data_IF_189410867624
#
_entry.id   IF_189410867624
#
_cell.length_a   1.000
_cell.length_b   1.000
_cell.length_c   1.000
_cell.angle_alpha   90.00
_cell.angle_beta   90.00
_cell.angle_gamma   90.00
#
_symmetry.space_group_name_H-M   'P 1'
#
loop_
_entity.id
_entity.type
_entity.pdbx_description
1 polymer ?
#
# COMPACT_ATOMS: atom_id res chain seq x y z
N UNK A 1 -6.04 37.73 -0.85
CA UNK A 1 -5.16 37.46 0.00
C UNK A 1 -5.56 36.26 0.64
N UNK A 2 -6.05 34.86 0.44
CA UNK A 2 -6.60 34.06 1.17
C UNK A 2 -6.24 33.30 2.15
N UNK A 3 -6.44 33.44 3.38
CA UNK A 3 -6.64 32.59 4.45
C UNK A 3 -7.29 31.21 4.97
N UNK A 4 -6.57 30.27 4.69
CA UNK A 4 -7.13 29.30 5.12
C UNK A 4 -6.66 29.09 6.35
N UNK A 5 -8.01 29.37 6.95
CA UNK A 5 -8.73 28.55 8.07
C UNK A 5 -8.21 26.96 8.53
N UNK A 6 -7.07 26.93 9.21
CA UNK A 6 -7.01 25.74 10.03
C UNK A 6 -8.44 25.15 10.85
N UNK A 7 -9.15 24.20 10.33
CA UNK A 7 -9.98 23.24 11.11
C UNK A 7 -9.32 22.91 11.86
N UNK A 8 -9.37 23.33 13.38
CA UNK A 8 -8.69 22.59 14.39
C UNK A 8 -9.79 21.48 15.01
N UNK A 9 -9.67 20.04 14.57
CA UNK A 9 -10.50 19.46 15.43
C UNK A 9 -11.02 19.06 16.62
N UNK A 10 -12.37 18.95 17.33
CA UNK A 10 -12.44 19.54 18.63
C UNK A 10 -11.30 18.24 19.11
N UNK A 11 -10.86 18.94 20.29
CA UNK A 11 -9.83 18.06 21.36
C UNK A 11 -10.36 16.54 21.28
N UNK A 12 -9.17 15.83 21.12
CA UNK A 12 -9.16 13.97 21.57
C UNK A 12 -10.48 14.15 22.66
N UNK A 13 -11.03 13.28 22.97
CA UNK A 13 -11.83 13.43 24.54
C UNK A 13 -11.28 12.14 25.61
N UNK A 14 -10.91 13.05 26.94
CA UNK A 14 -9.63 12.25 27.55
C UNK A 14 -10.57 10.60 27.66
N UNK A 15 -8.79 9.95 28.09
CA UNK A 15 -9.11 8.34 27.96
C UNK A 15 -10.16 8.53 29.23
N UNK A 16 -10.85 6.95 28.95
CA UNK A 16 -12.21 6.38 30.45
C UNK A 16 -10.99 5.90 31.36
N UNK A 17 -11.63 6.48 32.74
CA UNK A 17 -11.22 5.51 33.94
C UNK A 17 -10.73 3.86 34.24
N UNK A 18 -9.72 3.67 34.79
CA UNK A 18 -9.70 2.02 35.33
C UNK A 18 -10.58 1.76 35.60
N UNK A 19 -11.16 2.49 36.61
CA UNK A 19 -12.79 2.00 36.91
C UNK A 19 -13.77 1.45 35.96
N UNK A 20 -14.07 2.33 34.95
CA UNK A 20 -14.74 2.17 34.08
C UNK A 20 -14.92 1.38 32.94
N UNK A 21 -12.82 1.19 32.72
CA UNK A 21 -12.57 -0.23 31.87
C UNK A 21 -13.48 -1.38 32.47
N UNK A 22 -12.76 -1.62 33.48
CA UNK A 22 -13.03 -3.16 34.91
C UNK A 22 -14.33 -3.06 35.08
N UNK A 23 -15.68 -2.54 35.41
CA UNK A 23 -16.96 -1.75 35.19
C UNK A 23 -17.95 -2.58 33.57
N UNK A 24 -17.05 -2.49 32.53
CA UNK A 24 -17.57 -2.78 31.42
C UNK A 24 -16.74 -4.11 31.03
N UNK A 25 -15.80 -4.34 31.38
CA UNK A 25 -15.04 -5.69 31.26
C UNK A 25 -16.34 -6.94 32.21
N UNK A 26 -16.51 -6.33 33.92
CA UNK A 26 -17.36 -7.09 34.76
C UNK A 26 -18.78 -7.63 33.88
N UNK A 27 -19.29 -6.45 33.36
CA UNK A 27 -20.63 -6.29 32.94
C UNK A 27 -21.12 -7.15 31.45
N UNK A 28 -19.61 -7.26 31.04
CA UNK A 28 -19.74 -8.14 29.67
C UNK A 28 -20.59 -9.24 29.84
N UNK A 29 -21.43 -10.20 28.81
CA UNK A 29 -22.29 -11.18 28.79
C UNK A 29 -21.23 -12.38 28.74
N UNK A 30 -21.65 -13.05 29.13
CA UNK A 30 -20.16 -14.36 28.95
C UNK A 30 -20.88 -15.09 28.14
N UNK A 31 -21.21 -14.99 27.12
CA UNK A 31 -20.99 -14.89 25.73
C UNK A 31 -20.70 -14.18 24.83
N UNK A 32 -19.86 -13.17 24.72
CA UNK A 32 -19.33 -11.77 24.72
C UNK A 32 -18.48 -12.45 23.12
N UNK A 33 -18.65 -12.27 22.01
CA UNK A 33 -17.04 -13.09 21.07
C UNK A 33 -15.85 -12.25 21.30
N UNK A 34 -15.55 -11.15 22.25
CA UNK A 34 -14.16 -10.58 22.38
C UNK A 34 -13.86 -11.57 23.59
N UNK A 35 -14.55 -12.11 24.36
CA UNK A 35 -14.23 -13.18 25.69
C UNK A 35 -13.73 -14.47 25.46
N UNK A 36 -14.69 -14.62 23.95
CA UNK A 36 -14.71 -16.10 23.23
C UNK A 36 -13.51 -16.26 23.20
N UNK A 37 -12.28 -16.40 23.77
CA UNK A 37 -11.21 -17.07 23.32
C UNK A 37 -11.61 -18.28 22.17
N UNK A 38 -11.00 -18.24 20.47
CA UNK A 38 -11.33 -19.82 20.60
C UNK A 38 -10.09 -20.45 20.93
N UNK A 39 -10.92 -21.70 21.34
CA UNK A 39 -10.27 -22.67 21.95
C UNK A 39 -8.76 -23.14 21.48
N UNK A 40 -7.86 -22.57 21.65
CA UNK A 40 -6.35 -22.93 21.22
C UNK A 40 -6.97 -24.80 20.60
N UNK A 41 -6.57 -25.31 19.61
CA UNK A 41 -7.00 -26.73 19.33
C UNK A 41 -6.48 -27.80 20.30
N UNK A 42 -7.52 -27.76 21.25
CA UNK A 42 -7.18 -28.77 21.78
C UNK A 42 -6.91 -30.58 21.43
N UNK A 43 -5.75 -31.10 20.86
CA UNK A 43 -5.59 -32.00 20.88
C UNK A 43 -6.15 -33.28 21.24
N UNK A 44 -7.31 -33.37 22.16
CA UNK A 44 -8.31 -34.25 22.59
C UNK A 44 -9.22 -34.50 22.08
N UNK A 45 -9.75 -36.22 21.67
CA UNK A 45 -10.85 -36.15 20.77
C UNK A 45 -12.52 -36.23 21.55
N UNK A 46 -12.80 -35.26 21.40
CA UNK A 46 -14.40 -35.24 22.16
C UNK A 46 -15.13 -34.56 21.08
N UNK A 47 -16.25 -34.93 21.67
CA UNK A 47 -17.29 -34.77 19.92
C UNK A 47 -17.56 -33.19 19.30
N UNK A 48 -16.92 -33.12 18.43
CA UNK A 48 -16.70 -31.47 17.40
C UNK A 48 -17.98 -31.25 17.45
N UNK A 49 -17.86 -29.56 18.03
CA UNK A 49 -19.08 -28.63 17.18
C UNK A 49 -18.48 -28.70 15.48
N UNK A 50 -19.90 -28.20 15.03
CA UNK A 50 -19.92 -28.42 13.46
C UNK A 50 -19.23 -27.73 12.87
N UNK A 51 -17.76 -27.93 11.91
CA UNK A 51 -17.22 -27.97 11.02
C UNK A 51 -17.06 -26.74 10.55
N UNK A 52 -17.35 -24.96 10.55
CA UNK A 52 -17.05 -24.29 9.47
C UNK A 52 -16.85 -24.67 7.97
N UNK A 53 -18.26 -24.03 7.38
CA UNK A 53 -18.23 -24.92 5.72
C UNK A 53 -17.01 -24.84 5.16
N UNK A 54 -16.25 -26.29 5.03
CA UNK A 54 -15.17 -26.16 3.92
C UNK A 54 -15.59 -25.49 2.86
N UNK A 55 -13.81 -24.62 2.69
CA UNK A 55 -14.36 -23.69 1.47
C UNK A 55 -14.21 -25.01 0.41
N UNK A 56 -14.77 -24.72 -0.46
CA UNK A 56 -14.99 -25.16 -1.84
C UNK A 56 -14.12 -25.96 -2.45
N UNK A 57 -13.86 -27.29 -2.98
CA UNK A 57 -12.36 -27.73 -3.57
C UNK A 57 -11.80 -27.02 -4.63
N UNK A 58 -10.57 -26.87 -4.42
CA UNK A 58 -9.88 -25.92 -5.36
C UNK A 58 -10.05 -24.47 -5.02
N UNK A 59 -10.60 -24.19 -3.71
CA UNK A 59 -10.58 -22.69 -3.63
C UNK A 59 -9.08 -22.35 -3.28
N UNK A 60 -8.29 -21.26 -3.68
CA UNK A 60 -6.93 -21.23 -2.43
C UNK A 60 -6.77 -21.06 -1.37
N UNK A 61 -5.97 -21.38 -0.46
CA UNK A 61 -5.87 -21.04 0.49
C UNK A 61 -5.78 -19.82 1.00
N UNK A 62 -6.39 -18.99 2.13
CA UNK A 62 -6.02 -17.77 2.68
C UNK A 62 -4.82 -17.85 2.31
N UNK A 63 -4.16 -18.35 2.86
CA UNK A 63 -2.04 -18.51 2.73
C UNK A 63 -1.44 -18.29 1.18
N UNK A 64 -2.39 -19.14 0.42
CA UNK A 64 -1.60 -18.55 -1.00
C UNK A 64 -2.45 -17.85 -1.49
N UNK A 65 -3.71 -17.14 -1.32
CA UNK A 65 -4.28 -16.03 -2.11
C UNK A 65 -3.10 -14.53 -1.72
N UNK A 66 -2.65 -14.97 -0.20
CA UNK A 66 -1.60 -13.81 0.69
C UNK A 66 -0.02 -13.71 -0.33
N UNK A 67 0.64 -15.22 -0.53
CA UNK A 67 1.30 -15.06 -1.39
C UNK A 67 1.19 -14.81 -2.43
N UNK A 68 0.38 -15.12 -3.22
CA UNK A 68 -0.28 -14.68 -4.65
C UNK A 68 0.00 -12.55 -4.67
N UNK A 69 -0.98 -12.45 -3.68
CA UNK A 69 -0.55 -10.45 -3.26
C UNK A 69 0.35 -10.24 -3.23
N UNK A 70 1.52 -11.03 -2.16
CA UNK A 70 2.51 -10.12 -2.03
C UNK A 70 3.19 -10.59 -3.38
N UNK A 71 3.60 -11.52 -4.26
CA UNK A 71 4.47 -11.46 -5.38
C UNK A 71 3.39 -10.81 -6.38
N UNK A 72 2.67 -10.72 -6.30
CA UNK A 72 2.14 -9.45 -7.30
C UNK A 72 2.59 -8.28 -7.22
N UNK A 73 2.32 -7.55 -5.67
CA UNK A 73 2.97 -6.48 -5.45
C UNK A 73 4.28 -6.34 -5.87
N UNK A 74 5.52 -7.37 -5.64
CA UNK A 74 6.46 -7.38 -5.71
C UNK A 74 6.95 -7.03 -7.13
N UNK A 75 6.60 -8.01 -7.92
CA UNK A 75 6.58 -8.01 -9.29
C UNK A 75 6.27 -6.19 -9.42
N UNK A 76 5.33 -5.79 -9.64
CA UNK A 76 4.88 -4.30 -9.72
C UNK A 76 5.50 -3.36 -9.27
N UNK A 77 6.27 -3.70 -7.78
CA UNK A 77 6.91 -2.59 -7.86
C UNK A 77 8.48 -3.12 -8.72
N UNK A 78 8.68 -4.01 -9.05
CA UNK A 78 10.22 -4.24 -9.58
C UNK A 78 10.17 -3.61 -10.89
N UNK A 79 8.83 -4.07 -11.82
CA UNK A 79 8.26 -3.48 -13.01
C UNK A 79 8.79 -1.98 -13.03
N UNK A 80 8.02 -1.42 -12.10
CA UNK A 80 7.81 0.22 -11.72
C UNK A 80 9.11 0.69 -11.76
N UNK A 81 9.96 0.03 -11.09
CA UNK A 81 11.54 0.64 -11.02
C UNK A 81 12.16 0.83 -11.88
N UNK A 82 12.30 -0.42 -13.08
CA UNK A 82 12.76 -0.70 -14.32
C UNK A 82 11.89 0.33 -15.32
N UNK A 83 10.72 0.97 -14.75
CA UNK A 83 10.12 1.96 -15.90
C UNK A 83 10.72 3.40 -15.59
N UNK A 84 11.11 3.59 -14.13
CA UNK A 84 11.78 5.38 -13.96
C UNK A 84 12.93 4.96 -14.53
N UNK A 85 13.71 3.87 -14.00
CA UNK A 85 15.27 3.96 -14.67
C UNK A 85 15.39 4.02 -16.39
N UNK A 86 14.47 3.44 -17.30
CA UNK A 86 14.30 3.78 -18.55
C UNK A 86 13.63 5.16 -19.15
N UNK A 87 12.76 5.51 -18.15
CA UNK A 87 12.35 7.56 -18.40
C UNK A 87 13.58 8.14 -17.79
N UNK A 88 14.37 7.51 -17.26
CA UNK A 88 15.56 8.80 -16.75
C UNK A 88 15.98 9.15 -18.41
N UNK A 89 16.85 7.36 -18.63
CA UNK A 89 17.98 7.43 -19.99
C UNK A 89 17.24 8.10 -20.88
N UNK A 90 16.10 7.99 -20.86
CA UNK A 90 15.53 8.36 -22.61
C UNK A 90 15.04 10.14 -22.20
N UNK A 91 14.93 10.43 -20.81
CA UNK A 91 15.13 12.24 -20.50
C UNK A 91 16.46 12.32 -20.92
N UNK A 92 17.74 12.18 -20.21
CA UNK A 92 18.99 12.42 -20.32
C UNK A 92 19.13 12.37 -22.58
N UNK A 93 19.21 11.12 -22.69
CA UNK A 93 19.57 11.01 -24.51
C UNK A 93 18.53 11.82 -25.30
N UNK A 94 17.27 12.49 -24.78
CA UNK A 94 16.39 13.82 -25.36
C UNK A 94 17.22 14.96 -25.05
N UNK A 95 17.94 15.61 -23.87
CA UNK A 95 18.43 16.21 -23.75
C UNK A 95 19.86 16.49 -24.58
N UNK A 96 20.34 15.48 -24.55
CA UNK A 96 21.60 15.25 -25.39
C UNK A 96 21.74 15.46 -27.06
N UNK A 97 20.54 15.45 -27.65
CA UNK A 97 20.08 15.30 -28.94
C UNK A 97 19.44 16.58 -29.10
N UNK A 98 18.95 17.19 -28.19
CA UNK A 98 18.27 18.33 -27.70
C UNK A 98 19.71 19.66 -28.10
N UNK A 99 20.32 19.20 -27.47
CA UNK A 99 22.01 20.02 -27.37
C UNK A 99 22.78 20.33 -28.93
N UNK A 100 22.72 18.76 -29.04
CA UNK A 100 23.60 19.07 -30.49
C UNK A 100 22.69 19.29 -31.60
N UNK A 101 21.15 19.23 -31.21
CA UNK A 101 20.22 20.21 -32.50
C UNK A 101 20.69 21.53 -32.43
N UNK A 102 20.75 22.01 -31.15
CA UNK A 102 20.80 23.64 -31.30
C UNK A 102 21.90 23.56 -31.60
N UNK A 103 23.39 22.60 -31.59
CA UNK A 103 25.19 23.34 -31.96
C UNK A 103 24.85 22.91 -33.32
N UNK A 104 23.86 21.86 -34.13
CA UNK A 104 24.24 22.41 -35.64
C UNK A 104 23.29 23.51 -36.17
N UNK A 105 22.24 23.84 -35.60
CA UNK A 105 21.43 24.91 -35.87
C UNK A 105 22.40 26.45 -35.96
N UNK A 106 23.30 26.55 -34.85
CA UNK A 106 24.04 27.42 -35.08
C UNK A 106 25.11 27.31 -36.12
N UNK A 107 25.45 26.57 -36.42
CA UNK A 107 26.56 25.95 -36.92
C UNK A 107 26.51 26.22 -38.50
N UNK A 108 24.95 25.95 -38.73
CA UNK A 108 24.17 26.12 -39.97
C UNK A 108 24.09 27.80 -40.27
N UNK A 109 23.82 28.08 -39.15
CA UNK A 109 23.67 29.94 -39.17
C UNK A 109 24.67 30.74 -39.68
N UNK A 110 25.36 30.36 -38.69
CA UNK A 110 27.03 30.75 -38.87
C UNK A 110 27.67 30.36 -40.67
N UNK A 111 27.47 29.02 -40.96
CA UNK A 111 27.59 29.16 -42.36
C UNK A 111 26.64 29.85 -43.53
N UNK A 112 25.24 29.89 -43.00
CA UNK A 112 24.81 30.85 -44.16
C UNK A 112 25.09 32.12 -43.65
N UNK A 113 25.40 32.68 -42.82
CA UNK A 113 26.19 34.17 -43.09
C UNK A 113 27.50 34.08 -43.76
N UNK A 114 28.47 33.43 -44.25
CA UNK A 114 29.35 32.97 -44.34
C UNK A 114 29.36 33.43 -45.62
N UNK A 115 28.50 32.17 -46.26
CA UNK A 115 28.60 32.00 -47.54
C UNK A 115 27.52 33.27 -48.35
N UNK A 116 27.11 34.48 -47.68
CA UNK A 116 26.05 35.45 -48.29
C UNK A 116 27.41 36.61 -48.09
#
# INVERSE_FOLDING_TARGET
MSSKAKRVLPTRPELPSLEQVLADVQGTHPADPIFLLPAEPRQDPGPSPAPAPRPPPGSPSPAEERERLYQQSRSYVEMNQRLQESRKRLRERREELQRAGEALERGMAEMRQKAC
#
